data_IF_922518540736
#
_entry.id   IF_922518540736
#
_cell.length_a   1.000
_cell.length_b   1.000
_cell.length_c   1.000
_cell.angle_alpha   90.00
_cell.angle_beta   90.00
_cell.angle_gamma   90.00
#
_symmetry.space_group_name_H-M   'P 1'
#
loop_
_entity.id
_entity.type
_entity.pdbx_description
1 polymer ?
#
# COMPACT_ATOMS: atom_id res chain seq x y z
N UNK A 1 43.88 -12.84 -35.67
CA UNK A 1 44.58 -11.71 -34.74
C UNK A 1 44.06 -11.49 -33.22
N UNK A 2 42.53 -11.46 -33.43
CA UNK A 2 42.13 -11.01 -32.32
C UNK A 2 42.68 -12.92 -30.87
N UNK A 3 43.17 -13.65 -30.80
CA UNK A 3 43.13 -14.80 -30.05
C UNK A 3 44.76 -14.33 -29.70
N UNK A 4 45.62 -13.78 -30.70
CA UNK A 4 47.20 -13.87 -30.54
C UNK A 4 47.21 -12.78 -29.60
N UNK A 5 46.77 -11.62 -29.84
CA UNK A 5 46.40 -10.16 -28.92
C UNK A 5 46.08 -10.65 -27.54
N UNK A 6 44.92 -11.70 -27.59
CA UNK A 6 44.84 -12.39 -25.99
C UNK A 6 45.75 -12.58 -25.32
N UNK A 7 46.51 -13.72 -26.24
CA UNK A 7 47.64 -14.44 -25.69
C UNK A 7 48.53 -13.54 -25.28
N UNK A 8 48.86 -12.56 -25.99
CA UNK A 8 49.76 -11.18 -25.19
C UNK A 8 50.00 -10.60 -24.36
N UNK A 9 48.30 -10.28 -24.50
CA UNK A 9 47.70 -9.72 -22.96
C UNK A 9 47.74 -10.50 -21.75
N UNK A 10 47.61 -11.54 -21.64
CA UNK A 10 47.96 -12.90 -20.96
C UNK A 10 48.90 -13.34 -20.80
N UNK A 11 50.09 -13.14 -21.04
CA UNK A 11 51.78 -13.09 -21.28
C UNK A 11 51.63 -14.82 -21.11
N UNK A 12 50.78 -15.45 -21.75
CA UNK A 12 50.78 -17.05 -22.03
C UNK A 12 49.87 -17.30 -23.20
N UNK A 13 51.00 -18.81 -24.26
CA UNK A 13 50.21 -19.20 -25.01
C UNK A 13 48.77 -20.49 -24.49
N UNK A 14 47.65 -20.21 -25.11
CA UNK A 14 46.27 -21.05 -25.00
C UNK A 14 46.21 -21.61 -25.69
N UNK A 15 47.30 -22.08 -27.33
CA UNK A 15 46.91 -23.30 -28.23
C UNK A 15 48.58 -23.67 -28.92
N UNK A 16 48.68 -24.90 -28.48
CA UNK A 16 49.33 -25.52 -29.18
C UNK A 16 49.39 -26.38 -30.72
N UNK A 17 50.85 -25.95 -31.61
CA UNK A 17 50.25 -26.32 -32.82
C UNK A 17 50.86 -27.45 -32.77
N UNK A 18 49.94 -28.32 -33.37
CA UNK A 18 50.22 -29.74 -33.83
C UNK A 18 50.13 -30.27 -35.15
N UNK A 19 50.83 -30.22 -36.18
CA UNK A 19 50.93 -30.23 -37.43
C UNK A 19 50.02 -28.73 -38.33
N UNK A 20 49.13 -29.46 -38.97
CA UNK A 20 48.42 -28.28 -39.28
C UNK A 20 46.83 -27.41 -38.68
N UNK A 21 46.66 -28.13 -37.21
CA UNK A 21 45.86 -28.09 -36.37
C UNK A 21 46.33 -26.45 -35.07
N UNK A 22 45.12 -26.46 -34.86
CA UNK A 22 45.53 -25.63 -33.30
C UNK A 22 44.72 -26.15 -31.98
N UNK A 23 45.50 -26.87 -30.90
CA UNK A 23 44.86 -27.91 -29.95
C UNK A 23 44.96 -26.82 -28.61
N UNK A 24 43.75 -26.30 -27.82
CA UNK A 24 43.64 -25.73 -26.42
C UNK A 24 44.34 -26.34 -25.75
N UNK A 25 45.77 -25.80 -25.21
CA UNK A 25 46.79 -26.17 -24.27
C UNK A 25 46.32 -26.01 -22.66
N UNK A 26 46.86 -27.04 -21.78
CA UNK A 26 45.94 -26.82 -19.99
C UNK A 26 46.31 -25.09 -19.79
N UNK A 27 46.56 -24.24 -19.94
CA UNK A 27 46.33 -22.83 -20.34
C UNK A 27 45.17 -22.49 -20.54
N UNK A 28 45.13 -22.66 -22.34
CA UNK A 28 44.06 -22.39 -23.22
C UNK A 28 42.23 -23.23 -22.46
N UNK A 29 42.39 -24.41 -21.47
CA UNK A 29 41.67 -25.08 -21.20
C UNK A 29 40.79 -24.34 -19.77
N UNK A 30 41.91 -23.87 -19.21
CA UNK A 30 41.42 -23.50 -17.56
C UNK A 30 40.78 -22.43 -17.88
N UNK A 31 41.51 -21.33 -19.08
CA UNK A 31 41.03 -20.06 -19.43
C UNK A 31 39.51 -19.78 -20.36
N UNK A 32 39.23 -21.06 -21.21
CA UNK A 32 38.09 -21.05 -21.49
C UNK A 32 36.87 -21.29 -20.33
N UNK A 33 37.03 -21.94 -19.58
CA UNK A 33 36.38 -22.37 -18.10
C UNK A 33 35.59 -21.04 -17.78
N UNK A 34 36.70 -20.17 -17.68
CA UNK A 34 36.92 -18.92 -17.12
C UNK A 34 35.92 -18.18 -17.62
N UNK A 35 36.52 -17.93 -18.84
CA UNK A 35 36.06 -16.98 -20.16
C UNK A 35 34.37 -17.02 -20.63
N UNK A 36 34.20 -18.22 -20.31
CA UNK A 36 32.81 -18.84 -20.69
C UNK A 36 31.35 -18.20 -19.28
N UNK A 37 32.54 -18.20 -18.17
CA UNK A 37 31.76 -18.33 -17.02
C UNK A 37 31.52 -16.68 -16.77
N UNK A 38 32.56 -15.80 -17.25
CA UNK A 38 32.64 -14.33 -17.34
C UNK A 38 31.56 -14.05 -18.10
N UNK A 39 31.64 -14.27 -19.71
CA UNK A 39 30.53 -13.98 -20.47
C UNK A 39 28.82 -14.61 -20.31
N UNK A 40 28.95 -15.54 -19.77
CA UNK A 40 27.55 -15.95 -18.51
C UNK A 40 26.95 -14.96 -17.86
N UNK A 41 27.87 -14.63 -17.08
CA UNK A 41 27.77 -13.00 -16.05
C UNK A 41 27.40 -11.80 -16.52
N UNK A 42 27.91 -11.59 -17.69
CA UNK A 42 27.70 -10.84 -18.14
C UNK A 42 26.13 -10.54 -19.12
N UNK A 43 26.02 -11.80 -19.46
CA UNK A 43 24.63 -11.77 -20.06
C UNK A 43 23.87 -11.73 -19.06
N UNK A 44 24.15 -12.14 -18.00
CA UNK A 44 22.83 -12.19 -16.75
C UNK A 44 23.11 -11.06 -16.02
N UNK A 45 24.15 -9.68 -16.19
CA UNK A 45 24.00 -8.78 -15.50
C UNK A 45 23.13 -7.80 -16.69
N UNK A 46 23.08 -8.00 -18.15
CA UNK A 46 22.53 -6.96 -19.17
C UNK A 46 21.10 -7.57 -19.50
N UNK A 47 20.97 -9.08 -18.78
CA UNK A 47 19.29 -9.84 -18.25
C UNK A 47 18.61 -8.51 -17.46
N UNK A 48 19.55 -8.89 -16.24
CA UNK A 48 19.10 -8.17 -15.13
C UNK A 48 18.94 -6.88 -15.38
N UNK A 49 19.58 -5.80 -15.89
CA UNK A 49 19.66 -4.54 -16.29
C UNK A 49 18.44 -4.34 -17.25
N UNK A 50 17.81 -5.32 -18.46
CA UNK A 50 16.73 -5.23 -19.19
C UNK A 50 15.36 -5.02 -18.18
N UNK A 51 15.55 -6.50 -17.39
CA UNK A 51 14.23 -6.73 -16.71
C UNK A 51 14.34 -5.40 -15.47
N UNK A 52 15.09 -4.63 -15.25
CA UNK A 52 15.04 -3.81 -14.05
C UNK A 52 14.10 -2.82 -15.03
N UNK A 53 14.65 -2.41 -16.17
CA UNK A 53 14.32 -1.36 -16.95
C UNK A 53 12.80 -1.73 -17.19
N UNK A 54 12.35 -2.79 -17.86
CA UNK A 54 10.98 -3.28 -17.80
C UNK A 54 9.96 -3.24 -16.42
N UNK A 55 11.34 -3.40 -15.37
CA UNK A 55 9.88 -3.34 -13.49
C UNK A 55 9.37 -4.32 -13.23
N UNK A 56 10.22 -5.77 -13.86
CA UNK A 56 10.29 -7.11 -13.66
C UNK A 56 11.31 -7.36 -12.16
N UNK A 57 12.48 -6.84 -11.92
CA UNK A 57 13.12 -7.09 -10.88
C UNK A 57 12.87 -5.39 -10.49
N UNK A 58 13.74 -5.34 -8.74
CA UNK A 58 13.62 -4.51 -8.32
C UNK A 58 12.92 -4.14 -7.14
N UNK A 59 13.21 -3.04 -6.28
CA UNK A 59 12.92 -2.90 -5.14
C UNK A 59 11.34 -2.17 -4.56
N UNK A 60 10.21 -1.97 -4.10
CA UNK A 60 9.24 -1.33 -4.27
C UNK A 60 8.64 -0.99 -2.41
N UNK A 61 8.75 0.34 -1.80
CA UNK A 61 8.49 0.59 -0.61
C UNK A 61 7.42 1.36 -0.37
N UNK A 62 6.47 0.52 0.15
CA UNK A 62 5.09 0.82 -0.05
C UNK A 62 4.41 0.97 1.24
N UNK A 63 4.26 2.30 1.94
CA UNK A 63 4.08 2.89 2.86
C UNK A 63 2.49 2.42 3.40
N UNK A 64 1.95 2.22 4.53
CA UNK A 64 0.55 2.10 5.04
C UNK A 64 0.15 2.51 6.34
N UNK A 65 -1.29 3.13 6.71
CA UNK A 65 -1.56 3.49 8.23
C UNK A 65 -1.73 2.48 8.33
N UNK A 66 -1.89 1.91 9.87
CA UNK A 66 -2.73 1.00 10.37
C UNK A 66 -3.94 0.70 9.67
N UNK A 67 -4.77 2.05 9.94
CA UNK A 67 -6.13 1.67 9.26
C UNK A 67 -6.75 0.96 8.10
N UNK A 68 -6.09 1.47 7.25
CA UNK A 68 -6.05 1.25 5.93
C UNK A 68 -5.22 -0.30 5.61
N UNK A 69 -4.45 -0.80 6.50
CA UNK A 69 -4.52 -2.11 6.67
C UNK A 69 -5.15 -3.32 6.91
N UNK A 70 -6.33 -2.60 7.22
CA UNK A 70 -7.46 -3.77 7.47
C UNK A 70 -8.35 -3.60 6.15
N UNK A 71 -8.33 -2.67 5.12
CA UNK A 71 -9.41 -2.52 3.83
C UNK A 71 -9.03 -3.54 3.36
N UNK A 72 -9.60 -4.52 2.76
CA UNK A 72 -9.79 -5.62 1.76
C UNK A 72 -9.10 -5.15 0.44
N UNK A 73 -8.98 -3.92 0.31
CA UNK A 73 -8.91 -3.59 -1.11
C UNK A 73 -7.31 -3.50 -1.35
N UNK A 74 -6.87 -2.58 0.01
CA UNK A 74 -5.30 -2.84 -0.05
C UNK A 74 -4.72 -4.24 0.15
N UNK A 75 -5.03 -5.08 1.01
CA UNK A 75 -4.43 -6.40 0.94
C UNK A 75 -4.65 -7.19 -0.43
N UNK A 76 -5.82 -6.70 -1.08
CA UNK A 76 -6.09 -7.37 -2.25
C UNK A 76 -4.79 -6.89 -3.27
N UNK A 77 -4.50 -6.00 -3.09
CA UNK A 77 -3.99 -4.96 -4.40
C UNK A 77 -2.19 -5.65 -3.77
N UNK A 78 -2.13 -5.49 -2.47
CA UNK A 78 -0.82 -6.13 -1.81
C UNK A 78 -0.65 -7.50 -2.57
N UNK A 79 -1.56 -8.31 -2.45
CA UNK A 79 -1.60 -9.67 -2.55
C UNK A 79 -1.28 -9.76 -4.18
N UNK A 80 -2.16 -9.02 -4.99
CA UNK A 80 -2.05 -9.37 -6.20
C UNK A 80 -0.74 -9.26 -7.61
N UNK A 81 -0.24 -7.87 -6.42
CA UNK A 81 0.94 -7.18 -6.95
C UNK A 81 2.00 -8.34 -6.81
N UNK A 82 2.24 -8.98 -5.54
CA UNK A 82 3.04 -10.02 -5.46
C UNK A 82 3.01 -11.46 -6.54
N UNK A 83 2.18 -11.54 -6.49
CA UNK A 83 1.61 -13.08 -7.28
C UNK A 83 1.99 -12.80 -9.03
N UNK A 84 1.74 -11.17 -9.27
CA UNK A 84 1.98 -11.20 -10.55
C UNK A 84 3.59 -10.47 -10.91
N UNK A 85 4.05 -10.00 -9.86
CA UNK A 85 5.48 -9.36 -9.98
C UNK A 85 6.30 -10.22 -8.91
N UNK A 86 6.76 -11.49 -9.18
CA UNK A 86 7.28 -12.21 -7.63
C UNK A 86 8.69 -11.87 -7.47
N UNK A 87 9.03 -11.35 -8.50
CA UNK A 87 10.46 -10.83 -8.55
C UNK A 87 10.85 -9.52 -7.80
N UNK A 88 9.85 -8.54 -7.83
CA UNK A 88 9.64 -7.65 -6.92
C UNK A 88 10.08 -7.57 -5.80
N UNK A 89 11.58 -7.13 -5.10
CA UNK A 89 11.16 -7.13 -3.80
C UNK A 89 9.74 -5.92 -2.98
N UNK A 90 9.19 -6.60 -2.18
CA UNK A 90 7.97 -5.66 -1.82
C UNK A 90 8.50 -5.10 -0.06
N UNK A 91 8.75 -4.02 0.24
CA UNK A 91 9.31 -3.42 1.72
C UNK A 91 8.11 -3.03 1.87
N UNK A 92 7.64 -3.55 3.08
CA UNK A 92 6.06 -2.47 4.02
C UNK A 92 6.62 -1.87 4.99
N UNK A 93 6.13 -0.58 5.13
CA UNK A 93 6.39 0.24 6.12
C UNK A 93 4.97 0.98 6.55
N UNK A 94 4.93 0.49 8.05
CA UNK A 94 3.46 0.97 8.91
C UNK A 94 4.11 2.68 9.27
N UNK A 95 2.94 3.53 9.20
CA UNK A 95 3.26 5.33 10.10
C UNK A 95 2.04 5.48 9.59
N UNK A 96 2.22 6.85 10.39
CA UNK A 96 0.98 7.94 10.33
C UNK A 96 0.75 8.93 8.93
N UNK A 97 0.03 8.79 8.91
CA UNK A 97 0.00 9.96 7.37
C UNK A 97 1.04 10.71 7.22
N UNK A 98 1.23 11.62 8.19
CA UNK A 98 1.96 12.67 8.14
C UNK A 98 3.57 12.13 7.95
N UNK A 99 4.27 11.19 8.75
CA UNK A 99 5.48 10.64 8.46
C UNK A 99 5.14 9.76 6.71
N UNK A 100 4.38 9.35 6.64
CA UNK A 100 4.67 8.46 5.15
C UNK A 100 4.10 9.62 3.74
N UNK A 101 4.01 10.46 4.26
CA UNK A 101 4.06 11.52 3.35
C UNK A 101 5.02 12.07 2.96
N UNK A 102 5.37 12.17 4.34
CA UNK A 102 7.60 13.10 3.97
C UNK A 102 8.55 11.94 4.00
N UNK A 103 8.05 11.05 3.85
CA UNK A 103 8.63 9.69 3.28
C UNK A 103 8.90 9.56 1.80
N UNK A 104 7.33 9.72 1.11
CA UNK A 104 7.23 9.95 -0.19
C UNK A 104 8.04 10.76 -0.92
N UNK A 105 7.46 12.40 0.13
CA UNK A 105 8.47 13.69 -0.35
C UNK A 105 9.95 13.13 -0.79
N UNK A 106 10.25 12.85 0.35
CA UNK A 106 12.33 12.56 0.74
C UNK A 106 12.77 11.60 -0.19
N UNK A 107 11.55 10.89 -0.98
CA UNK A 107 12.15 9.81 -1.80
C UNK A 107 12.80 8.38 -1.02
N UNK A 108 12.18 8.36 0.48
CA UNK A 108 12.88 6.94 1.12
C UNK A 108 11.71 6.07 1.18
N UNK A 109 9.90 6.64 0.60
CA UNK A 109 8.73 5.66 -0.15
C UNK A 109 8.52 5.40 -1.37
N UNK A 110 8.29 4.82 -2.24
CA UNK A 110 7.95 5.37 -3.20
C UNK A 110 6.33 5.33 -3.62
N UNK A 111 5.26 4.40 -2.50
CA UNK A 111 3.94 4.85 -2.74
C UNK A 111 3.50 4.57 -1.67
N UNK A 112 2.26 5.32 -1.18
CA UNK A 112 1.61 4.98 0.55
C UNK A 112 0.25 4.95 0.30
N UNK A 113 -0.36 3.69 0.85
CA UNK A 113 -1.54 3.80 1.01
C UNK A 113 -2.18 4.60 2.42
N UNK A 114 -2.96 5.58 1.61
CA UNK A 114 -3.65 7.26 2.61
C UNK A 114 -5.14 7.43 2.00
N UNK A 115 -5.12 8.39 3.34
CA UNK A 115 -6.65 8.80 3.16
C UNK A 115 -6.37 10.24 3.31
N UNK A 116 -7.00 11.14 2.26
CA UNK A 116 -7.22 12.13 1.79
C UNK A 116 -7.46 13.30 3.12
N UNK A 117 -7.45 14.74 3.08
CA UNK A 117 -6.28 15.20 2.15
C UNK A 117 -5.05 15.09 2.54
N UNK A 118 -4.01 14.97 1.69
CA UNK A 118 -2.82 14.93 1.55
C UNK A 118 -2.53 16.41 2.30
N UNK A 119 -1.19 16.86 2.42
CA UNK A 119 -0.54 17.67 3.07
C UNK A 119 -0.08 18.89 2.04
N UNK A 120 0.31 17.77 0.88
CA UNK A 120 0.66 18.42 -0.45
C UNK A 120 0.56 17.76 -1.98
N UNK A 121 -0.53 18.29 -2.58
CA UNK A 121 -1.03 17.94 -3.98
C UNK A 121 0.17 18.41 -4.96
N UNK A 122 1.04 19.50 -5.10
CA UNK A 122 1.81 19.80 -5.70
C UNK A 122 2.90 18.81 -5.95
N UNK A 123 3.37 17.71 -4.99
CA UNK A 123 4.64 17.06 -5.25
C UNK A 123 3.98 15.36 -5.20
N UNK A 124 2.76 15.23 -5.05
CA UNK A 124 1.98 13.80 -4.69
C UNK A 124 1.07 13.86 -5.66
N UNK A 125 0.72 13.00 -7.12
CA UNK A 125 0.19 12.29 -6.95
C UNK A 125 -0.78 11.15 -6.29
N UNK A 126 -2.43 11.31 -6.45
CA UNK A 126 -3.38 10.20 -5.59
C UNK A 126 -4.29 9.66 -6.37
N UNK A 127 -4.13 7.89 -6.66
CA UNK A 127 -5.43 7.27 -7.00
C UNK A 127 -6.45 7.02 -5.65
N UNK A 128 -7.65 7.44 -5.48
CA UNK A 128 -8.68 7.06 -5.23
C UNK A 128 -9.01 5.34 -5.18
N UNK A 129 -8.42 4.37 -4.51
CA UNK A 129 -8.48 2.87 -4.60
C UNK A 129 -10.13 2.50 -4.11
N UNK A 130 -10.56 2.89 -2.54
CA UNK A 130 -12.42 2.84 -2.44
C UNK A 130 -12.40 3.83 -1.73
N UNK A 131 -13.95 4.03 -1.36
CA UNK A 131 -14.59 4.69 -0.48
C UNK A 131 -15.36 3.50 0.22
N UNK A 132 -15.28 3.80 1.61
CA UNK A 132 -15.57 2.78 2.49
C UNK A 132 -17.13 3.93 3.42
N UNK A 133 -18.07 3.14 3.81
CA UNK A 133 -18.73 4.15 4.89
C UNK A 133 -18.24 3.56 6.59
N UNK A 134 -18.64 4.91 6.66
CA UNK A 134 -18.47 5.19 8.39
C UNK A 134 -19.15 3.98 9.55
N UNK A 135 -19.04 3.95 10.47
CA UNK A 135 -19.84 3.13 11.59
C UNK A 135 -19.61 3.53 12.69
N UNK A 136 -20.39 3.74 13.80
CA UNK A 136 -20.51 3.91 15.21
C UNK A 136 -19.94 2.46 15.47
N UNK A 137 -18.54 3.01 16.38
CA UNK A 137 -18.12 1.75 17.45
C UNK A 137 -18.85 2.14 18.76
N UNK A 138 -19.23 1.16 19.34
CA UNK A 138 -19.87 1.23 21.04
C UNK A 138 -19.21 0.28 22.02
N UNK A 139 -19.46 0.23 23.01
CA UNK A 139 -19.00 -0.65 24.19
C UNK A 139 -20.14 -1.57 23.46
N UNK A 140 -19.79 -3.36 23.85
CA UNK A 140 -20.69 -3.84 23.89
C UNK A 140 -22.14 -4.16 24.62
N UNK A 141 -22.14 -3.41 26.01
CA UNK A 141 -22.74 -2.97 26.56
C UNK A 141 -23.77 -2.26 26.24
N UNK A 142 -23.69 -1.01 25.12
CA UNK A 142 -23.75 0.13 25.06
C UNK A 142 -25.51 0.07 24.68
N UNK A 143 -26.38 1.31 25.31
CA UNK A 143 -27.68 1.13 24.92
C UNK A 143 -27.77 1.13 23.61
N UNK A 144 -27.06 1.47 22.65
CA UNK A 144 -27.55 1.58 20.94
C UNK A 144 -26.68 0.51 20.48
N UNK A 145 -26.15 -0.27 21.30
CA UNK A 145 -25.62 -1.65 20.14
C UNK A 145 -26.52 -2.48 19.62
N UNK A 146 -27.67 -2.62 20.30
CA UNK A 146 -28.71 -3.64 19.51
C UNK A 146 -29.11 -3.04 18.51
N UNK A 147 -29.27 -1.71 18.02
CA UNK A 147 -29.59 -1.17 16.90
C UNK A 147 -29.13 -1.93 15.78
N UNK A 148 -29.77 -1.78 14.47
CA UNK A 148 -29.86 -2.25 13.18
C UNK A 148 -28.57 -0.84 12.24
N UNK A 149 -29.36 0.28 12.45
CA UNK A 149 -28.76 1.36 12.57
C UNK A 149 -28.75 2.55 13.08
N UNK A 150 -28.15 3.77 13.32
CA UNK A 150 -28.44 4.50 14.44
C UNK A 150 -28.39 6.15 13.64
N UNK A 151 -28.99 6.95 14.03
CA UNK A 151 -28.48 8.73 13.16
C UNK A 151 -27.55 9.24 14.26
N UNK A 152 -26.99 10.17 13.28
CA UNK A 152 -25.89 11.16 14.47
C UNK A 152 -26.52 11.40 15.10
N UNK A 153 -28.23 12.63 15.03
CA UNK A 153 -28.76 12.63 15.97
C UNK A 153 -28.88 11.55 17.66
N UNK A 154 -29.05 10.40 17.26
CA UNK A 154 -29.52 9.65 18.51
C UNK A 154 -27.64 9.71 19.71
N UNK A 155 -26.56 10.20 19.24
CA UNK A 155 -25.49 10.47 19.73
C UNK A 155 -25.07 11.97 20.30
N UNK A 156 -26.25 12.20 19.98
CA UNK A 156 -25.80 13.46 20.75
C UNK A 156 -24.97 13.82 21.98
N UNK A 157 -25.68 12.68 22.95
CA UNK A 157 -25.55 13.37 24.55
C UNK A 157 -24.23 11.87 24.81
N UNK A 158 -23.51 11.13 24.01
CA UNK A 158 -23.01 10.50 23.94
C UNK A 158 -21.26 11.42 24.18
N UNK A 159 -20.02 10.65 24.41
CA UNK A 159 -18.64 10.68 24.93
C UNK A 159 -18.10 10.33 23.26
N UNK A 160 -16.95 11.34 22.77
CA UNK A 160 -16.58 10.95 22.20
C UNK A 160 -15.33 10.64 22.28
N UNK A 161 -14.13 9.37 21.13
CA UNK A 161 -12.90 9.23 21.14
C UNK A 161 -12.59 10.22 19.72
N UNK A 162 -11.88 11.09 19.78
CA UNK A 162 -11.33 11.39 17.68
C UNK A 162 -10.19 11.05 17.91
N UNK A 163 -9.89 11.24 16.53
CA UNK A 163 -8.39 11.16 15.98
C UNK A 163 -7.63 12.45 16.00
N UNK A 164 -6.77 12.85 16.57
CA UNK A 164 -6.27 14.09 16.21
C UNK A 164 -5.88 14.87 14.71
N UNK A 165 -6.39 15.79 14.14
CA UNK A 165 -5.47 16.45 13.24
C UNK A 165 -4.34 16.24 12.49
N UNK A 166 -3.62 16.36 13.77
CA UNK A 166 -2.09 16.34 13.74
C UNK A 166 -1.79 14.73 13.02
N UNK A 167 -2.52 13.76 13.15
CA UNK A 167 -1.78 12.35 12.41
C UNK A 167 -2.23 12.53 11.17
N UNK A 168 -3.42 12.97 10.57
CA UNK A 168 -4.17 13.07 9.22
C UNK A 168 -5.52 13.59 9.12
N UNK A 169 -5.30 14.99 8.16
CA UNK A 169 -6.38 15.51 8.20
C UNK A 169 -7.38 14.25 7.59
N UNK A 170 -8.60 15.68 7.81
CA UNK A 170 -10.15 15.02 6.74
C UNK A 170 -11.29 14.01 7.69
N UNK A 171 -10.39 12.67 8.07
CA UNK A 171 -11.69 12.04 9.12
C UNK A 171 -12.26 12.81 10.02
N UNK A 172 -11.40 13.25 11.06
CA UNK A 172 -12.01 13.71 12.43
C UNK A 172 -12.56 15.37 12.21
N UNK A 173 -12.53 15.67 11.27
CA UNK A 173 -13.14 16.95 10.73
C UNK A 173 -14.52 16.87 9.93
N UNK A 174 -14.58 15.60 9.35
CA UNK A 174 -15.81 14.59 8.58
C UNK A 174 -16.63 14.48 9.53
N UNK A 175 -15.93 13.91 10.77
CA UNK A 175 -17.23 13.43 11.76
C UNK A 175 -17.60 14.27 12.81
N UNK A 176 -16.48 15.66 13.15
CA UNK A 176 -16.90 16.57 13.41
C UNK A 176 -18.37 17.47 12.66
N UNK A 177 -18.22 17.56 11.45
CA UNK A 177 -19.00 18.91 10.54
C UNK A 177 -20.05 17.95 10.18
N UNK A 178 -20.27 16.38 10.52
CA UNK A 178 -21.18 15.61 10.44
C UNK A 178 -22.20 15.76 11.53
N UNK A 179 -21.74 15.74 12.63
CA UNK A 179 -22.49 16.16 14.29
C UNK A 179 -22.88 17.66 14.12
N UNK A 180 -22.29 18.69 13.65
CA UNK A 180 -22.52 20.02 13.67
C UNK A 180 -23.89 20.13 12.66
N UNK A 181 -23.53 19.22 11.41
CA UNK A 181 -25.05 19.60 10.46
C UNK A 181 -26.12 18.80 11.47
N UNK A 182 -25.53 17.55 11.71
CA UNK A 182 -27.45 17.01 12.85
C UNK A 182 -27.64 17.83 13.93
N UNK A 183 -27.13 19.11 14.29
CA UNK A 183 -27.30 19.86 15.33
C UNK A 183 -26.61 20.01 16.18
N UNK A 184 -25.73 19.31 16.32
CA UNK A 184 -24.66 19.20 18.16
C UNK A 184 -23.77 19.07 17.62
N UNK A 185 -22.72 19.80 18.64
CA UNK A 185 -20.87 19.27 18.69
C UNK A 185 -20.83 18.29 19.62
N UNK A 186 -20.02 17.52 19.09
CA UNK A 186 -19.70 16.32 19.47
C UNK A 186 -18.63 16.32 21.04
N UNK A 187 -19.31 15.51 22.27
CA UNK A 187 -18.13 16.23 23.32
C UNK A 187 -17.02 15.35 23.57
N UNK A 188 -16.11 15.65 23.15
CA UNK A 188 -14.74 15.12 23.10
C UNK A 188 -13.96 14.82 24.37
N UNK A 189 -14.19 13.30 25.02
CA UNK A 189 -13.05 13.45 26.42
C UNK A 189 -12.16 12.76 25.82
N UNK A 190 -11.49 11.93 24.40
CA UNK A 190 -10.31 11.21 24.57
C UNK A 190 -9.64 11.80 22.87
N UNK A 191 -8.48 11.98 23.13
CA UNK A 191 -7.85 11.94 21.57
C UNK A 191 -6.57 11.19 21.16
N UNK A 192 -7.06 10.31 20.39
CA UNK A 192 -5.96 8.62 20.08
C UNK A 192 -5.04 8.94 18.52
N UNK A 193 -3.62 9.23 18.23
CA UNK A 193 -3.32 8.94 17.30
C UNK A 193 -3.51 8.03 16.37
N UNK A 194 -4.12 6.85 16.60
CA UNK A 194 -4.36 5.84 15.56
C UNK A 194 -5.60 5.02 15.73
N UNK A 195 -6.64 4.88 15.19
CA UNK A 195 -8.06 4.55 14.93
C UNK A 195 -8.15 2.88 15.69
N UNK A 196 -7.06 2.07 15.44
CA UNK A 196 -7.11 0.94 16.26
C UNK A 196 -6.89 1.20 17.71
N UNK A 197 -6.48 2.28 18.51
CA UNK A 197 -6.47 3.02 20.02
C UNK A 197 -7.42 3.44 19.78
N UNK A 198 -8.21 3.75 19.06
CA UNK A 198 -9.62 4.41 19.66
C UNK A 198 -10.19 3.03 19.54
N UNK A 199 -10.46 2.58 19.04
CA UNK A 199 -11.31 1.30 19.34
C UNK A 199 -10.86 0.59 20.92
N UNK A 200 -10.12 0.22 20.86
CA UNK A 200 -9.13 0.05 23.00
C UNK A 200 -9.88 0.54 23.16
N UNK A 201 -10.36 1.74 23.38
CA UNK A 201 -10.52 2.96 24.01
C UNK A 201 -12.29 2.80 24.50
N UNK A 202 -12.49 2.35 23.02
CA UNK A 202 -14.21 2.39 23.32
C UNK A 202 -14.60 0.60 24.28
N UNK A 203 -13.53 -0.12 23.52
CA UNK A 203 -13.53 -1.16 24.21
C UNK A 203 -13.65 -1.07 25.64
N UNK A 204 -12.77 -0.17 26.22
CA UNK A 204 -12.73 0.21 27.48
C UNK A 204 -13.92 0.94 28.10
N UNK A 205 -14.97 1.78 27.44
CA UNK A 205 -16.07 2.11 27.58
C UNK A 205 -15.54 3.75 28.03
N UNK A 206 -14.73 4.42 27.63
CA UNK A 206 -13.79 5.80 27.78
C UNK A 206 -15.07 6.37 26.74
N UNK A 207 -16.11 5.96 25.93
CA UNK A 207 -16.94 6.73 24.81
C UNK A 207 -16.83 6.56 23.73
N UNK A 208 -17.52 6.47 22.77
CA UNK A 208 -17.78 5.91 21.12
C UNK A 208 -16.69 6.99 20.60
N UNK A 209 -16.80 6.41 19.36
CA UNK A 209 -16.41 6.32 18.10
C UNK A 209 -16.77 6.29 16.74
N UNK A 210 -16.98 6.95 15.47
CA UNK A 210 -17.39 7.01 14.40
C UNK A 210 -15.99 6.45 13.35
N UNK A 211 -15.84 5.53 12.94
CA UNK A 211 -14.55 4.30 12.39
C UNK A 211 -14.46 4.67 10.72
N UNK A 212 -14.22 3.95 9.83
CA UNK A 212 -14.24 3.34 8.80
C UNK A 212 -14.70 1.65 8.72
N UNK A 213 -15.45 1.11 7.95
CA UNK A 213 -15.83 0.15 8.65
C UNK A 213 -15.57 -1.39 8.56
N UNK A 214 -14.09 -0.87 7.59
CA UNK A 214 -13.03 -2.29 7.48
C UNK A 214 -12.62 -2.36 9.36
N UNK A 215 -12.91 -1.53 10.53
CA UNK A 215 -12.28 -1.77 11.76
C UNK A 215 -13.26 -2.30 12.12
N UNK A 216 -14.13 -3.13 11.42
CA UNK A 216 -15.01 -3.95 12.80
C UNK A 216 -14.42 -5.07 13.21
N UNK A 217 -13.43 -5.71 12.01
CA UNK A 217 -12.64 -6.99 12.81
C UNK A 217 -11.96 -6.56 13.90
N UNK A 218 -11.60 -5.17 14.40
CA UNK A 218 -11.30 -4.97 15.67
C UNK A 218 -12.13 -5.57 17.04
N UNK A 219 -11.70 -6.17 18.21
CA UNK A 219 -12.28 -6.59 19.20
C UNK A 219 -13.74 -6.70 19.07
N UNK A 220 -14.18 -7.49 18.47
CA UNK A 220 -15.25 -8.09 18.07
C UNK A 220 -16.26 -8.80 19.37
N UNK A 221 -15.73 -9.01 20.23
CA UNK A 221 -16.09 -9.49 21.57
C UNK A 221 -16.24 -8.26 22.80
N UNK A 222 -15.95 -7.46 21.94
CA UNK A 222 -16.32 -5.38 23.21
C UNK A 222 -16.71 -4.70 22.73
N UNK A 223 -16.80 -4.87 21.21
CA UNK A 223 -17.54 -3.67 20.72
C UNK A 223 -18.00 -4.15 19.51
N UNK A 224 -19.40 -3.50 19.46
CA UNK A 224 -19.99 -3.33 18.19
C UNK A 224 -20.33 -2.47 17.53
N UNK A 225 -20.11 -2.22 15.97
CA UNK A 225 -20.32 -1.38 15.29
C UNK A 225 -21.73 -1.61 14.66
N UNK A 226 -22.08 -0.47 14.69
CA UNK A 226 -23.77 -0.40 14.21
C UNK A 226 -23.56 1.05 12.80
N UNK A 227 -23.82 0.65 12.26
CA UNK A 227 -24.02 1.27 10.45
C UNK A 227 -25.05 2.76 10.34
N UNK A 228 -24.16 4.09 10.18
CA UNK A 228 -25.15 5.03 10.29
C UNK A 228 -26.38 4.98 9.15
N UNK A 229 -27.15 5.64 9.42
CA UNK A 229 -28.44 5.92 8.49
C UNK A 229 -27.56 7.03 7.13
N UNK A 230 -28.37 6.36 6.33
CA UNK A 230 -28.47 7.13 4.98
C UNK A 230 -26.75 7.50 4.03
N UNK A 231 -25.72 6.28 4.89
CA UNK A 231 -24.21 6.38 4.47
C UNK A 231 -23.97 8.00 4.86
N UNK A 232 -24.19 8.90 5.78
CA UNK A 232 -23.69 9.85 6.19
C UNK A 232 -22.47 10.32 6.05
N UNK A 233 -21.44 9.04 6.42
CA UNK A 233 -20.48 9.84 6.56
C UNK A 233 -19.22 8.43 5.70
N UNK A 234 -18.88 8.96 4.46
CA UNK A 234 -17.47 7.98 3.88
C UNK A 234 -16.32 8.45 4.50
N UNK A 235 -15.59 7.11 4.12
CA UNK A 235 -13.98 7.30 4.03
C UNK A 235 -13.10 6.92 2.51
N UNK A 236 -12.51 7.36 2.34
CA UNK A 236 -12.22 7.25 1.38
C UNK A 236 -10.21 7.09 1.53
N UNK A 237 -9.40 6.31 0.82
CA UNK A 237 -8.76 5.81 0.78
C UNK A 237 -7.93 5.40 -0.58
N UNK A 238 -6.70 5.59 -0.94
CA UNK A 238 -6.35 5.56 -1.68
C UNK A 238 -4.50 5.30 -1.56
N UNK A 239 -3.96 4.85 -3.35
CA UNK A 239 -2.60 5.21 -3.65
C UNK A 239 -1.52 6.85 -3.74
N UNK A 240 -0.51 7.18 -2.93
CA UNK A 240 -0.56 8.29 -3.37
C UNK A 240 1.43 7.46 -3.96
N UNK A 241 1.90 8.84 -4.55
CA UNK A 241 3.32 8.57 -4.95
C UNK A 241 3.44 9.78 -5.22
N UNK A 242 5.11 10.16 -5.32
CA UNK A 242 5.66 11.21 -6.35
C UNK A 242 5.36 11.55 -7.83
N UNK A 243 4.58 12.53 -7.86
CA UNK A 243 4.18 13.10 -9.27
C UNK A 243 5.00 12.79 -10.54
N UNK A 244 6.48 12.90 -10.40
CA UNK A 244 8.12 12.65 -10.69
C UNK A 244 8.25 11.54 -10.82
N UNK A 245 7.86 10.65 -10.07
CA UNK A 245 8.47 9.07 -10.09
C UNK A 245 7.78 8.53 -10.72
N UNK A 246 7.71 8.48 -12.12
CA UNK A 246 7.44 7.28 -13.65
C UNK A 246 8.14 5.98 -13.28
N UNK A 247 8.51 5.22 -12.71
CA UNK A 247 9.23 3.83 -12.59
C UNK A 247 7.94 2.87 -13.43
N UNK A 248 8.35 1.98 -13.63
CA UNK A 248 7.71 0.97 -14.12
C UNK A 248 6.87 0.29 -13.10
N UNK A 249 7.52 0.03 -12.23
CA UNK A 249 7.10 -0.62 -10.97
C UNK A 249 5.90 0.03 -10.04
N UNK A 250 6.37 1.55 -10.20
CA UNK A 250 5.02 2.42 -9.40
C UNK A 250 3.66 2.12 -10.56
N UNK A 251 4.17 2.71 -11.45
CA UNK A 251 3.16 2.09 -12.33
C UNK A 251 2.35 1.25 -12.87
N UNK A 252 2.89 -0.12 -12.45
CA UNK A 252 2.35 -1.76 -12.30
C UNK A 252 1.56 -1.54 -11.13
N UNK A 253 1.98 -1.30 -9.74
CA UNK A 253 1.67 -1.60 -8.65
C UNK A 253 0.04 -0.32 -8.62
N UNK A 254 0.25 1.03 -9.49
CA UNK A 254 -0.96 1.73 -9.75
C UNK A 254 -1.70 1.53 -10.15
N UNK A 255 -1.77 0.31 -11.22
CA UNK A 255 -2.49 -0.03 -12.73
C UNK A 255 -3.19 -1.58 -11.80
N UNK A 256 -2.24 -2.04 -10.63
CA UNK A 256 -2.76 -3.36 -9.69
C UNK A 256 -4.14 -2.29 -8.93
N UNK A 257 -3.70 -1.30 -8.19
CA UNK A 257 -4.15 -0.38 -7.27
C UNK A 257 -6.01 0.04 -8.06
N UNK A 258 -6.21 0.14 -9.21
CA UNK A 258 -7.00 0.83 -10.45
C UNK A 258 -8.28 0.09 -9.65
N UNK A 259 -9.25 1.15 -9.18
CA UNK A 259 -10.51 0.17 -9.43
C UNK A 259 -10.66 -0.97 -10.37
N UNK A 260 -10.94 -1.87 -10.43
CA UNK A 260 -11.40 -3.02 -11.38
C UNK A 260 -12.86 -2.22 -11.54
N UNK A 261 -13.11 -1.95 -12.45
CA UNK A 261 -14.42 -1.31 -12.56
C UNK A 261 -14.95 -2.83 -12.91
N UNK A 262 -15.49 -3.83 -12.01
CA UNK A 262 -16.54 -4.80 -11.89
C UNK A 262 -17.83 -3.75 -12.10
N UNK A 263 -18.86 -4.45 -13.52
CA UNK A 263 -20.10 -4.25 -13.78
C UNK A 263 -20.84 -4.92 -12.51
N UNK A 264 -21.44 -4.16 -12.03
CA UNK A 264 -22.83 -4.16 -11.37
C UNK A 264 -23.68 -4.38 -12.98
N UNK A 265 -23.69 -5.31 -13.89
CA UNK A 265 -24.54 -5.38 -14.61
C UNK A 265 -26.44 -5.40 -13.88
N UNK A 266 -26.48 -4.77 -13.94
CA UNK A 266 -28.63 -4.51 -13.27
C UNK A 266 -28.61 -5.78 -14.18
N UNK A 267 -29.08 -7.07 -12.90
CA UNK A 267 -30.18 -7.72 -12.87
C UNK A 267 -31.38 -7.35 -13.39
N UNK A 268 -31.80 -6.99 -14.43
CA UNK A 268 -33.17 -6.40 -15.00
C UNK A 268 -34.20 -7.82 -14.64
N UNK A 269 -34.97 -8.04 -14.02
CA UNK A 269 -35.92 -9.03 -14.13
C UNK A 269 -36.58 -9.26 -14.88
N UNK A 270 -36.40 -10.63 -15.48
CA UNK A 270 -37.65 -11.50 -16.35
C UNK A 270 -38.66 -11.60 -15.57
N UNK A 271 -39.94 -11.36 -16.24
CA UNK A 271 -41.51 -11.80 -15.72
C UNK A 271 -41.65 -13.13 -16.07
N UNK A 272 -42.07 -13.69 -14.99
CA UNK A 272 -43.11 -14.49 -14.87
C UNK A 272 -44.19 -13.72 -14.02
#
# INVERSE_FOLDING_TARGET
QQIRGLEEELGVQLFDRIGRGLVLNEAGRLFLEEARDLLRRAERAATTAREAGQGEVGRLRVGFTASTCFNPAVTRVLKTFRETWPRVELVLEEGRSSLLQAALEGGRLDAAFLRPPLSSTTYLDFLLVASEPMVVALPIDHRLAGRSRITLGELRDETFILYPRATGPGLSENVVAACQKAGFAPRVTQQTPQLATTVNLVAAAMGIAIVPDCMRQLRPDSVRYVPLRDGALKAEFGLAWRRQDLSLIIRRLIDTAAPIHGGESLKQGRPC
#
